data_IF_213361333682
#
_entry.id   IF_213361333682
#
_cell.length_a   1.000
_cell.length_b   1.000
_cell.length_c   1.000
_cell.angle_alpha   90.00
_cell.angle_beta   90.00
_cell.angle_gamma   90.00
#
_symmetry.space_group_name_H-M   'P 1'
#
loop_
_entity.id
_entity.type
_entity.pdbx_description
1 polymer ?
#
# COMPACT_ATOMS: atom_id res chain seq x y z
N UNK A 1 2.18 23.77 -16.05
CA UNK A 1 2.79 22.74 -16.58
C UNK A 1 1.61 21.49 -16.33
N UNK A 2 1.76 20.77 -15.73
CA UNK A 2 1.05 19.35 -15.02
C UNK A 2 -0.58 19.84 -15.30
N UNK A 3 -0.78 20.49 -14.42
CA UNK A 3 -2.35 20.92 -14.17
C UNK A 3 -3.06 21.05 -15.37
N UNK A 4 -2.43 22.51 -15.91
CA UNK A 4 -2.92 22.77 -17.25
C UNK A 4 -2.76 21.40 -18.36
N UNK A 5 -1.87 21.03 -18.19
CA UNK A 5 -1.52 19.42 -19.27
C UNK A 5 -2.74 18.66 -19.56
N UNK A 6 -2.83 18.21 -17.45
CA UNK A 6 -3.70 17.35 -17.54
C UNK A 6 -4.93 18.08 -17.74
N UNK A 7 -5.54 19.43 -17.70
CA UNK A 7 -6.86 19.53 -17.60
C UNK A 7 -7.05 20.25 -19.51
N UNK A 8 -5.66 19.86 -20.17
CA UNK A 8 -5.99 19.94 -21.81
C UNK A 8 -6.32 19.20 -21.94
N UNK A 9 -5.68 17.68 -21.72
CA UNK A 9 -5.39 16.26 -22.10
C UNK A 9 -7.21 15.94 -21.80
N UNK A 10 -7.80 16.14 -20.70
CA UNK A 10 -8.70 15.34 -19.98
C UNK A 10 -10.19 15.35 -21.56
N UNK A 11 -10.64 16.23 -22.60
CA UNK A 11 -11.37 15.93 -23.23
C UNK A 11 -10.97 15.23 -24.36
N UNK A 12 -9.72 15.35 -24.42
CA UNK A 12 -8.81 14.36 -25.61
C UNK A 12 -8.74 13.06 -25.18
N UNK A 13 -8.15 12.97 -24.44
CA UNK A 13 -7.43 11.24 -24.03
C UNK A 13 -6.97 11.49 -22.36
N UNK A 14 -8.36 11.29 -21.32
CA UNK A 14 -9.01 10.79 -20.09
C UNK A 14 -7.61 9.67 -19.84
N UNK A 15 -7.01 8.89 -20.60
CA UNK A 15 -6.17 8.19 -20.08
C UNK A 15 -4.70 9.02 -19.79
N UNK A 16 -4.40 10.00 -20.70
CA UNK A 16 -3.08 11.31 -20.78
C UNK A 16 -3.40 11.90 -19.45
N UNK A 17 -4.41 12.53 -19.52
CA UNK A 17 -4.88 13.01 -17.99
C UNK A 17 -5.01 12.47 -17.08
N UNK A 18 -5.37 11.29 -17.19
CA UNK A 18 -4.80 10.40 -15.87
C UNK A 18 -3.41 10.13 -15.23
N UNK A 19 -2.69 9.93 -16.68
CA UNK A 19 -0.98 9.97 -16.01
C UNK A 19 -0.33 11.36 -15.50
N UNK A 20 -0.96 12.12 -16.35
CA UNK A 20 -0.43 13.76 -16.02
C UNK A 20 -0.75 13.75 -14.25
N UNK A 21 -2.12 13.50 -13.61
CA UNK A 21 -2.59 13.59 -12.45
C UNK A 21 -1.50 12.83 -11.48
N UNK A 22 -1.29 11.64 -11.96
CA UNK A 22 -0.47 10.47 -11.30
C UNK A 22 0.70 11.51 -10.67
N UNK A 23 1.55 12.07 -12.02
CA UNK A 23 2.89 12.51 -12.06
C UNK A 23 3.00 13.69 -11.23
N UNK A 24 1.74 14.81 -11.22
CA UNK A 24 1.24 15.87 -10.17
C UNK A 24 1.29 15.60 -9.00
N UNK A 25 0.49 14.38 -8.39
CA UNK A 25 0.04 14.16 -7.20
C UNK A 25 1.33 14.00 -6.94
N UNK A 26 2.67 13.63 -7.54
CA UNK A 26 3.88 12.77 -6.70
C UNK A 26 4.87 13.89 -6.25
N UNK A 27 4.76 15.63 -7.01
CA UNK A 27 5.69 16.63 -6.77
C UNK A 27 4.93 17.67 -6.37
N UNK A 28 3.07 17.16 -5.54
CA UNK A 28 2.15 18.09 -4.86
C UNK A 28 2.47 18.07 -3.26
N UNK A 29 2.82 19.09 -2.89
CA UNK A 29 3.11 19.41 -1.72
C UNK A 29 2.30 20.08 -0.34
N UNK A 30 0.86 19.71 -1.12
CA UNK A 30 -0.43 20.03 -0.28
C UNK A 30 -0.81 18.49 -0.63
N UNK A 31 -0.36 17.96 0.62
CA UNK A 31 -1.56 16.59 0.95
C UNK A 31 -2.78 16.05 0.65
N UNK A 32 -3.84 17.19 0.78
CA UNK A 32 -4.82 16.77 0.21
C UNK A 32 -5.55 17.21 -1.27
N UNK A 33 -4.16 17.94 -2.08
CA UNK A 33 -4.29 18.07 -3.03
C UNK A 33 -3.58 16.86 -3.80
N UNK A 34 -2.69 16.30 -3.79
CA UNK A 34 -2.36 15.13 -3.80
C UNK A 34 -3.01 14.05 -4.23
N UNK A 35 -4.22 13.46 -3.14
CA UNK A 35 -4.92 13.29 -2.87
C UNK A 35 -6.18 12.60 -4.02
N UNK A 36 -6.53 14.21 -4.29
CA UNK A 36 -7.89 14.64 -4.96
C UNK A 36 -7.39 14.16 -6.32
N UNK A 37 -5.99 14.95 -7.13
CA UNK A 37 -5.69 14.62 -8.07
C UNK A 37 -5.75 12.82 -8.57
N UNK A 38 -4.95 12.61 -6.90
CA UNK A 38 -5.17 10.61 -7.66
C UNK A 38 -6.31 10.15 -7.81
N UNK A 39 -7.63 10.01 -6.57
CA UNK A 39 -9.19 9.62 -6.86
C UNK A 39 -9.43 10.24 -8.51
N UNK A 40 -9.11 11.57 -9.23
CA UNK A 40 -9.49 12.02 -10.29
C UNK A 40 -8.75 11.16 -11.26
N UNK A 41 -7.46 11.14 -11.07
CA UNK A 41 -6.57 9.93 -12.47
C UNK A 41 -7.36 8.47 -12.11
N UNK A 42 -7.86 7.54 -10.85
CA UNK A 42 -8.52 6.73 -10.64
C UNK A 42 -9.68 6.72 -11.73
N UNK A 43 -10.69 7.88 -11.08
CA UNK A 43 -11.94 8.13 -12.19
C UNK A 43 -11.89 8.01 -13.63
N UNK A 44 -10.98 8.93 -13.96
CA UNK A 44 -10.21 9.28 -15.46
C UNK A 44 -9.97 7.62 -16.01
N UNK A 45 -9.16 6.93 -15.52
CA UNK A 45 -9.06 5.61 -15.77
C UNK A 45 -9.93 4.37 -15.70
N UNK A 46 -10.92 4.50 -15.23
CA UNK A 46 -12.21 3.86 -14.31
C UNK A 46 -12.06 2.02 -15.74
N UNK A 47 -12.64 3.38 -17.04
CA UNK A 47 -13.40 1.91 -17.92
C UNK A 47 -11.72 2.01 -18.96
N UNK A 48 -10.57 1.91 -18.42
CA UNK A 48 -8.69 1.85 -19.27
C UNK A 48 -8.91 0.41 -19.03
N UNK A 49 -8.92 -0.58 -19.66
CA UNK A 49 -8.24 -2.20 -19.63
C UNK A 49 -6.68 -1.95 -19.51
N UNK A 50 -6.30 -1.29 -18.40
CA UNK A 50 -4.74 -0.89 -17.98
C UNK A 50 -4.58 -1.52 -16.74
N UNK A 51 -4.64 -2.31 -16.00
CA UNK A 51 -4.18 -3.10 -14.47
C UNK A 51 -3.10 -2.29 -13.78
N UNK A 52 -1.98 -2.12 -14.84
CA UNK A 52 -1.10 -1.93 -14.32
C UNK A 52 -0.67 -0.15 -13.89
N UNK A 53 -1.46 0.66 -14.69
CA UNK A 53 -1.54 1.93 -14.52
C UNK A 53 -2.36 2.06 -13.19
N UNK A 54 -3.81 1.86 -13.25
CA UNK A 54 -4.48 1.30 -12.04
C UNK A 54 -3.70 0.81 -10.74
N UNK A 55 -3.16 0.10 -10.55
CA UNK A 55 -2.32 -0.67 -9.59
C UNK A 55 -1.50 0.46 -9.31
N UNK A 56 -0.51 1.05 -10.07
CA UNK A 56 -0.18 2.29 -9.83
C UNK A 56 -0.10 3.52 -8.96
N UNK A 57 -1.51 4.02 -9.67
CA UNK A 57 -2.53 5.28 -8.85
C UNK A 57 -2.90 4.80 -7.83
N UNK A 58 -3.08 3.32 -7.64
CA UNK A 58 -3.31 2.89 -5.92
C UNK A 58 -2.50 3.05 -5.36
N UNK A 59 -2.02 2.51 -5.33
CA UNK A 59 -0.06 2.15 -5.17
C UNK A 59 0.33 3.65 -4.20
N UNK A 60 0.22 4.59 -4.82
CA UNK A 60 0.43 6.05 -4.61
C UNK A 60 -0.86 7.11 -3.85
N UNK A 61 -1.83 6.36 -4.57
CA UNK A 61 -3.15 6.67 -3.34
C UNK A 61 -2.91 6.09 -1.82
N UNK A 62 -2.63 5.12 -1.77
CA UNK A 62 -2.45 4.15 -0.32
C UNK A 62 -1.56 5.15 -0.03
N UNK A 63 -0.29 5.26 -0.26
CA UNK A 63 0.83 5.84 0.12
C UNK A 63 0.67 7.29 1.21
N UNK A 64 -0.15 8.09 0.20
CA UNK A 64 -0.69 9.75 0.46
C UNK A 64 -1.59 9.38 1.77
N UNK A 65 -2.74 8.87 1.47
CA UNK A 65 -3.60 8.20 2.64
C UNK A 65 -2.87 7.54 3.88
N UNK A 66 -1.89 6.71 4.33
CA UNK A 66 -1.37 6.10 5.08
C UNK A 66 -0.40 7.16 5.56
N UNK A 67 0.15 8.44 5.34
CA UNK A 67 1.07 9.64 5.62
C UNK A 67 0.56 9.98 6.89
N UNK A 68 -0.68 10.86 6.23
CA UNK A 68 -1.83 11.45 6.43
C UNK A 68 -2.53 11.01 7.37
N UNK A 69 -2.77 9.48 7.70
CA UNK A 69 -3.57 8.89 8.81
C UNK A 69 -3.59 8.95 9.86
N UNK A 70 -2.42 8.76 10.43
CA UNK A 70 -1.42 8.70 11.87
C UNK A 70 -2.28 7.88 12.72
N UNK A 71 -3.35 8.49 13.18
CA UNK A 71 -3.38 7.01 14.14
C UNK A 71 -5.31 7.03 14.03
N UNK A 72 -5.63 8.17 13.02
CA UNK A 72 -6.92 8.17 12.64
C UNK A 72 -7.89 6.66 11.86
N UNK A 73 -8.54 5.82 12.54
CA UNK A 73 -9.41 4.56 12.30
C UNK A 73 -9.63 4.96 10.43
N UNK A 74 -10.54 6.12 10.28
CA UNK A 74 -10.76 5.86 9.05
C UNK A 74 -10.33 6.31 8.00
N UNK A 75 -8.99 6.98 7.87
CA UNK A 75 -8.17 7.23 7.44
C UNK A 75 -7.20 5.88 7.43
N UNK A 76 -6.71 5.19 7.83
CA UNK A 76 -5.88 3.89 7.85
C UNK A 76 -6.86 2.91 7.66
N UNK A 77 -8.22 3.11 7.23
CA UNK A 77 -8.92 1.89 6.79
C UNK A 77 -9.09 2.20 4.71
N UNK A 78 -9.20 3.59 4.96
CA UNK A 78 -8.83 3.94 3.32
C UNK A 78 -7.38 3.90 2.51
N UNK A 79 -6.50 3.64 3.59
CA UNK A 79 -5.07 3.68 3.06
C UNK A 79 -5.28 2.09 2.77
N UNK A 80 -5.65 0.97 3.70
CA UNK A 80 -5.87 -0.28 3.93
C UNK A 80 -6.48 -0.74 1.80
N UNK A 81 -7.55 0.20 2.47
CA UNK A 81 -8.63 -0.69 0.90
C UNK A 81 -7.89 -0.07 -0.72
N UNK A 82 -6.92 0.92 -0.17
CA UNK A 82 -6.33 1.75 -1.42
C UNK A 82 -5.14 0.38 -1.39
N UNK A 83 -4.73 0.34 -0.74
CA UNK A 83 -3.22 -0.95 -0.87
C UNK A 83 -3.71 -2.12 -1.46
N UNK A 84 -4.95 -2.93 -1.22
CA UNK A 84 -5.55 -4.07 -1.61
C UNK A 84 -6.25 -3.47 -2.76
N UNK A 85 -6.50 -2.38 -2.96
CA UNK A 85 -7.24 -2.26 -4.38
C UNK A 85 -5.72 -2.50 -5.69
N UNK A 86 -4.82 -2.65 -5.13
CA UNK A 86 -3.49 -1.89 -5.87
C UNK A 86 -3.11 -3.39 -6.39
N UNK A 87 -3.08 -4.25 -5.24
CA UNK A 87 -3.13 -5.52 -5.91
C UNK A 87 -4.35 -5.79 -6.92
N UNK A 88 -4.90 -6.26 -6.14
CA UNK A 88 -5.97 -6.45 -7.00
C UNK A 88 -6.33 -5.60 -8.48
N UNK A 89 -5.70 -4.84 -8.68
CA UNK A 89 -5.32 -4.28 -9.81
C UNK A 89 -4.44 -5.13 -10.53
N UNK A 90 -3.77 -5.36 -10.07
CA UNK A 90 -2.81 -6.60 -10.45
C UNK A 90 -1.08 -6.50 -10.47
N UNK A 91 -1.11 -5.68 -8.87
CA UNK A 91 0.48 -5.77 -8.40
C UNK A 91 0.79 -6.86 -8.17
N UNK A 92 1.85 -7.19 -8.43
CA UNK A 92 2.22 -8.60 -7.83
C UNK A 92 3.99 -8.82 -8.17
N UNK A 93 4.71 -9.52 -6.97
CA UNK A 93 5.18 -9.88 -6.68
C UNK A 93 6.39 -10.50 -8.63
N UNK A 94 5.34 -10.69 -9.34
CA UNK A 94 5.73 -10.97 -10.67
C UNK A 94 6.18 -9.53 -11.51
N UNK A 95 5.48 -9.26 -11.39
CA UNK A 95 4.83 -7.78 -12.48
C UNK A 95 5.79 -6.52 -12.32
N UNK A 96 5.55 -6.57 -11.11
CA UNK A 96 6.67 -5.07 -10.18
C UNK A 96 7.23 -5.49 -8.47
N UNK A 97 7.84 -6.10 -8.28
CA UNK A 97 8.36 -6.78 -6.97
C UNK A 97 8.85 -6.00 -6.18
N UNK A 98 9.25 -4.53 -6.58
CA UNK A 98 9.78 -3.56 -5.78
C UNK A 98 8.49 -2.81 -5.55
N UNK A 99 7.64 -2.41 -6.32
CA UNK A 99 6.69 -1.96 -5.90
C UNK A 99 5.08 -3.15 -5.19
N UNK A 100 5.53 -4.71 -4.87
CA UNK A 100 4.44 -5.07 -4.14
C UNK A 100 4.92 -5.25 -2.91
N UNK A 101 6.48 -5.09 -2.88
CA UNK A 101 6.77 -5.42 -1.47
C UNK A 101 7.07 -4.32 -0.88
N UNK A 102 6.58 -2.71 -1.09
CA UNK A 102 6.22 -1.58 -0.82
C UNK A 102 4.89 -1.91 -0.41
N UNK A 103 3.61 -2.06 -1.10
CA UNK A 103 2.78 -2.12 -0.91
C UNK A 103 1.92 -3.10 0.36
N UNK A 104 2.73 -4.39 0.20
CA UNK A 104 2.94 -5.25 1.09
C UNK A 104 2.71 -4.78 2.67
N UNK A 105 4.26 -4.34 2.52
CA UNK A 105 5.01 -3.93 3.58
C UNK A 105 3.89 -3.09 4.56
N UNK A 106 3.80 -1.78 3.78
CA UNK A 106 2.97 -0.74 3.74
C UNK A 106 1.60 -1.21 4.87
N UNK A 107 0.44 -2.02 3.75
CA UNK A 107 -0.54 -3.11 4.31
C UNK A 107 -0.12 -3.44 5.77
N UNK A 108 0.22 -4.25 5.42
CA UNK A 108 0.62 -4.45 7.13
C UNK A 108 1.26 -3.72 8.47
N UNK A 109 1.81 -2.58 8.35
CA UNK A 109 2.14 -1.58 8.94
C UNK A 109 0.83 -0.85 9.27
N UNK A 110 0.14 -0.37 7.95
CA UNK A 110 -1.38 0.13 8.20
C UNK A 110 -1.81 -0.87 9.30
N UNK A 111 -2.31 -2.18 9.21
CA UNK A 111 -2.94 -2.81 10.29
C UNK A 111 -2.44 -2.84 11.73
N UNK A 112 -0.84 -2.98 11.92
CA UNK A 112 -0.95 -2.98 13.20
C UNK A 112 -1.00 -1.75 13.53
N UNK A 113 -1.19 -0.37 12.81
CA UNK A 113 -1.36 1.30 13.64
C UNK A 113 -2.84 1.32 13.93
N UNK A 114 -3.55 0.04 13.32
CA UNK A 114 -4.94 -0.26 13.83
C UNK A 114 -5.06 -0.63 15.82
N UNK A 115 -6.07 -0.03 16.11
CA UNK A 115 -6.31 -0.65 17.30
C UNK A 115 -6.01 -2.25 17.69
N UNK A 116 -4.96 -2.04 18.34
CA UNK A 116 -4.21 -4.02 18.43
C UNK A 116 -5.36 -4.44 19.61
N UNK A 117 -6.75 -3.62 20.19
CA UNK A 117 -7.68 -5.25 21.16
C UNK A 117 -8.27 -4.64 20.44
N UNK A 118 -9.75 -6.22 21.29
CA UNK A 118 -10.69 -6.21 20.68
C UNK A 118 -11.11 -7.42 19.50
N UNK A 119 -12.19 -7.57 19.42
CA UNK A 119 -12.69 -8.73 18.65
C UNK A 119 -12.14 -9.02 17.42
N UNK A 120 -11.44 -7.53 16.67
CA UNK A 120 -11.45 -7.69 15.13
C UNK A 120 -9.82 -7.91 15.13
N UNK A 121 -8.88 -8.11 16.57
CA UNK A 121 -7.55 -7.43 16.53
C UNK A 121 -7.09 -9.23 16.02
N UNK A 122 -7.55 -10.09 16.47
CA UNK A 122 -6.63 -11.59 15.75
C UNK A 122 -6.42 -11.25 14.43
N UNK A 123 -7.88 -11.08 13.64
CA UNK A 123 -7.65 -11.26 12.13
C UNK A 123 -6.94 -10.16 11.54
N UNK A 124 -6.96 -8.68 12.10
CA UNK A 124 -5.93 -8.23 11.46
C UNK A 124 -4.21 -8.41 11.63
N UNK A 125 -4.05 -8.98 13.02
CA UNK A 125 -2.74 -9.55 13.12
C UNK A 125 -2.23 -10.59 12.15
N UNK A 126 -3.22 -11.47 12.19
CA UNK A 126 -3.01 -12.41 10.72
C UNK A 126 -3.00 -11.39 9.36
N UNK A 127 -3.86 -10.47 8.95
CA UNK A 127 -3.45 -10.34 7.94
C UNK A 127 -1.80 -9.32 7.69
N UNK A 128 -1.73 -8.88 8.96
CA UNK A 128 -0.45 -7.79 8.62
C UNK A 128 0.67 -9.18 8.84
N UNK A 129 0.69 -10.10 9.52
CA UNK A 129 1.80 -11.20 9.43
C UNK A 129 1.98 -11.66 7.92
N UNK A 130 0.57 -11.93 6.86
CA UNK A 130 0.38 -12.38 5.49
C UNK A 130 1.35 -10.86 4.84
N UNK A 131 0.67 -10.07 5.28
CA UNK A 131 1.61 -9.12 4.14
C UNK A 131 2.46 -9.03 4.31
N UNK A 132 3.52 -9.17 5.42
CA UNK A 132 5.07 -8.84 5.70
C UNK A 132 5.71 -9.87 5.04
N UNK A 133 5.41 -11.29 5.08
CA UNK A 133 5.61 -12.12 4.49
C UNK A 133 5.59 -12.57 2.87
N UNK A 134 4.22 -11.97 2.30
CA UNK A 134 4.38 -11.33 1.14
C UNK A 134 5.17 -10.30 0.72
N UNK A 135 5.75 -9.33 1.31
CA UNK A 135 6.90 -8.32 1.25
C UNK A 135 8.04 -9.31 1.23
N UNK A 136 8.48 -10.07 2.43
CA UNK A 136 9.77 -11.11 2.12
C UNK A 136 9.80 -12.17 1.10
N UNK A 137 8.69 -12.41 0.30
CA UNK A 137 9.23 -12.76 -1.08
C UNK A 137 9.98 -11.94 -2.59
N UNK A 138 9.68 -10.25 -1.98
CA UNK A 138 10.99 -9.83 -3.21
C UNK A 138 12.06 -9.29 -2.50
N UNK A 139 11.76 -8.72 -1.09
CA UNK A 139 12.52 -7.78 -0.21
C UNK A 139 14.01 -9.65 0.46
N UNK A 140 15.22 -9.32 -0.04
CA UNK A 140 15.90 -10.29 -0.09
C UNK A 140 17.21 -9.53 1.10
N UNK A 141 17.77 -10.50 1.82
CA UNK A 141 18.77 -9.58 2.59
C UNK A 141 20.15 -9.23 2.53
N UNK A 142 20.34 -9.70 1.38
CA UNK A 142 21.34 -9.46 0.84
C UNK A 142 21.59 -8.36 -0.24
N UNK A 143 20.16 -8.10 -1.36
CA UNK A 143 20.33 -7.26 -2.07
C UNK A 143 19.28 -5.90 -1.80
N UNK A 144 18.45 -5.99 -0.38
CA UNK A 144 17.54 -4.91 0.31
C UNK A 144 17.38 -5.35 1.45
N UNK A 145 19.03 -5.12 2.26
CA UNK A 145 18.94 -5.40 3.94
C UNK A 145 18.05 -4.51 4.57
N UNK A 146 18.31 -3.12 4.30
CA UNK A 146 17.29 -2.61 5.07
C UNK A 146 15.18 -2.86 5.17
N UNK A 147 15.25 -3.03 4.06
CA UNK A 147 13.98 -3.27 3.57
C UNK A 147 13.32 -4.39 4.55
N UNK A 148 14.49 -5.73 4.19
CA UNK A 148 14.13 -7.10 5.00
C UNK A 148 14.07 -6.90 6.37
N UNK A 149 15.24 -5.86 7.14
CA UNK A 149 15.47 -5.87 8.44
C UNK A 149 14.30 -5.75 8.71
N UNK A 150 13.36 -4.16 8.19
CA UNK A 150 12.39 -3.46 8.52
C UNK A 150 11.00 -4.40 8.68
N UNK A 151 10.66 -5.54 7.53
CA UNK A 151 9.73 -5.86 7.45
C UNK A 151 10.03 -7.01 8.34
N UNK A 152 10.69 -7.78 8.54
CA UNK A 152 11.11 -8.69 9.55
C UNK A 152 10.86 -8.34 10.86
N UNK A 153 11.38 -7.48 11.79
CA UNK A 153 10.98 -6.49 13.02
C UNK A 153 9.44 -5.93 13.16
N UNK A 154 8.68 -5.48 11.58
CA UNK A 154 7.30 -5.64 11.94
C UNK A 154 6.91 -7.11 11.96
N UNK A 155 7.18 -8.03 11.35
CA UNK A 155 6.46 -9.96 11.32
C UNK A 155 6.67 -10.08 12.75
N UNK A 156 7.74 -10.04 13.28
CA UNK A 156 8.05 -10.63 14.96
C UNK A 156 6.96 -9.68 15.24
N UNK A 157 6.87 -8.60 15.61
CA UNK A 157 6.01 -7.77 16.47
C UNK A 157 4.39 -8.10 15.98
N UNK A 158 4.17 -8.71 15.14
CA UNK A 158 3.01 -8.92 14.62
C UNK A 158 2.63 -10.74 14.93
N UNK A 159 3.64 -11.41 14.86
CA UNK A 159 3.48 -12.97 15.54
C UNK A 159 3.80 -12.78 17.05
N UNK A 160 3.90 -12.09 17.90
CA UNK A 160 4.09 -12.39 19.12
C UNK A 160 3.12 -11.96 19.44
N UNK A 161 1.93 -11.15 19.10
CA UNK A 161 0.67 -10.77 19.53
C UNK A 161 -0.83 -11.17 18.75
N UNK A 162 -0.31 -12.16 18.26
CA UNK A 162 -0.81 -12.90 17.12
C UNK A 162 -1.75 -14.48 18.08
N UNK A 163 -2.72 -14.34 18.51
CA UNK A 163 -3.15 -15.19 19.14
C UNK A 163 -3.36 -16.55 18.20
N UNK A 164 -3.33 -17.89 18.32
CA UNK A 164 -2.19 -18.65 17.53
C UNK A 164 -2.46 -19.92 18.11
N UNK A 165 -3.04 -21.20 17.79
CA UNK A 165 -3.04 -22.80 18.00
C UNK A 165 -1.33 -22.88 18.33
N UNK A 166 -0.52 -22.26 17.59
CA UNK A 166 0.71 -22.72 17.60
C UNK A 166 1.89 -21.02 17.99
N UNK A 167 1.63 -21.10 19.27
CA UNK A 167 2.40 -19.84 19.94
C UNK A 167 3.70 -19.71 20.09
N UNK A 168 4.21 -20.98 20.02
CA UNK A 168 5.67 -21.26 19.88
C UNK A 168 6.42 -21.25 18.60
N UNK A 169 5.84 -21.80 17.17
CA UNK A 169 6.17 -21.71 16.21
C UNK A 169 6.26 -20.11 16.03
N UNK A 170 5.10 -19.58 16.21
CA UNK A 170 5.37 -17.41 15.80
C UNK A 170 6.02 -17.19 16.90
N UNK A 171 6.99 -17.68 17.75
CA UNK A 171 7.96 -17.01 18.58
C UNK A 171 9.17 -17.17 18.11
N UNK A 172 9.38 -18.74 17.54
CA UNK A 172 10.91 -19.02 17.07
C UNK A 172 10.98 -18.65 15.77
N UNK A 173 9.46 -18.25 14.88
CA UNK A 173 9.68 -17.48 13.33
C UNK A 173 10.46 -15.85 13.49
N UNK A 174 9.33 -15.47 14.99
CA UNK A 174 10.11 -13.61 15.73
C UNK A 174 11.17 -13.87 15.65
N UNK A 175 12.22 -14.42 16.17
CA UNK A 175 13.40 -14.15 16.35
C UNK A 175 14.44 -14.66 15.59
N UNK A 176 14.49 -15.25 14.52
CA UNK A 176 15.20 -15.72 12.53
C UNK A 176 15.55 -14.32 11.80
#
# INVERSE_FOLDING_TARGET
>A
MLAEGAAAARPISPLLAAQLLGELARVETDEEAAVAHLREALALAADARLPGLRASLQLSLALCLHQQAGTSRPALLAAIDAYQEAVHAGLSAESDPAAYGLAQSNLGLAYLTLPMAGPGAPLRMAVAVQAFREALRVYDREAQPEEWASVQLNLANALVYLPSSHPEENLAQAVE
#
